data_IF_141624727219
#
_entry.id   IF_141624727219
#
_cell.length_a   1.000
_cell.length_b   1.000
_cell.length_c   1.000
_cell.angle_alpha   90.00
_cell.angle_beta   90.00
_cell.angle_gamma   90.00
#
_symmetry.space_group_name_H-M   'P 1'
#
loop_
_entity.id
_entity.type
_entity.pdbx_description
1 polymer ?
#
# COMPACT_ATOMS: atom_id res chain seq x y z
N UNK A 1 -24.93 -41.29 -25.32
CA UNK A 1 -23.81 -40.18 -25.14
C UNK A 1 -24.44 -38.72 -24.63
N UNK A 2 -23.94 -38.34 -23.52
CA UNK A 2 -24.88 -37.44 -22.75
C UNK A 2 -23.88 -36.38 -22.38
N UNK A 3 -23.93 -35.52 -23.56
CA UNK A 3 -22.87 -34.24 -23.98
C UNK A 3 -22.90 -33.05 -22.32
N UNK A 4 -22.11 -33.63 -21.48
CA UNK A 4 -22.45 -32.23 -20.20
C UNK A 4 -21.90 -30.99 -20.64
N UNK A 5 -22.69 -29.84 -21.06
CA UNK A 5 -22.01 -29.02 -21.14
C UNK A 5 -21.79 -28.35 -19.51
N UNK A 6 -20.37 -28.25 -19.48
CA UNK A 6 -19.35 -27.41 -18.66
C UNK A 6 -20.07 -25.99 -18.52
N UNK A 7 -20.60 -25.37 -17.64
CA UNK A 7 -21.05 -24.01 -17.86
C UNK A 7 -19.86 -23.01 -17.18
N UNK A 8 -19.66 -22.11 -18.06
CA UNK A 8 -18.46 -21.58 -18.03
C UNK A 8 -18.53 -21.15 -16.61
N UNK A 9 -17.33 -20.80 -16.13
CA UNK A 9 -17.16 -20.71 -14.64
C UNK A 9 -17.39 -18.87 -14.57
N UNK A 10 -18.74 -18.22 -13.43
CA UNK A 10 -19.26 -17.50 -13.92
C UNK A 10 -18.04 -16.43 -13.62
N UNK A 11 -17.41 -15.79 -14.25
CA UNK A 11 -16.41 -14.54 -13.67
C UNK A 11 -17.32 -13.24 -12.69
N UNK A 12 -17.23 -13.71 -11.54
CA UNK A 12 -17.55 -12.65 -10.33
C UNK A 12 -16.63 -11.82 -10.80
N UNK A 13 -17.11 -9.88 -10.40
CA UNK A 13 -16.26 -9.24 -10.17
C UNK A 13 -17.42 -8.01 -9.71
N UNK A 14 -16.19 -7.11 -8.65
CA UNK A 14 -16.98 -6.16 -8.20
C UNK A 14 -17.07 -4.70 -8.30
N UNK A 15 -17.53 -3.74 -8.79
CA UNK A 15 -17.37 -2.50 -8.79
C UNK A 15 -16.94 -1.35 -7.84
N UNK A 16 -15.64 -0.96 -7.98
CA UNK A 16 -15.81 0.17 -7.23
C UNK A 16 -16.67 1.09 -6.18
N UNK A 17 -17.51 1.24 -6.90
CA UNK A 17 -19.06 2.51 -6.78
C UNK A 17 -19.84 1.38 -5.68
N UNK A 18 -19.99 -0.19 -6.24
CA UNK A 18 -20.38 -0.65 -5.02
C UNK A 18 -19.79 -1.17 -3.05
N UNK A 19 -18.89 -0.73 -3.34
CA UNK A 19 -17.73 -0.85 -2.23
C UNK A 19 -18.28 0.47 -1.17
N UNK A 20 -18.72 0.46 0.12
CA UNK A 20 -19.66 1.41 0.84
C UNK A 20 -17.96 1.46 2.43
N UNK A 21 -17.00 1.16 1.54
CA UNK A 21 -16.34 0.84 2.54
C UNK A 21 -15.23 1.76 2.82
N UNK A 22 -14.57 2.65 3.57
CA UNK A 22 -13.45 3.69 3.84
C UNK A 22 -11.84 2.96 3.48
N UNK A 23 -11.43 3.68 2.61
CA UNK A 23 -10.14 3.09 2.46
C UNK A 23 -9.21 3.10 3.89
N UNK A 24 -8.36 1.70 3.72
CA UNK A 24 -7.88 1.05 5.08
C UNK A 24 -7.30 0.72 4.53
N UNK A 25 -5.76 0.64 4.92
CA UNK A 25 -3.97 0.89 4.86
C UNK A 25 -3.43 0.07 5.67
N UNK A 26 -2.73 -1.01 6.16
CA UNK A 26 -2.58 -2.07 7.34
C UNK A 26 -0.45 -1.72 6.92
N UNK A 27 -0.53 -1.07 8.06
CA UNK A 27 1.36 -1.17 7.92
C UNK A 27 2.18 -2.01 8.88
N UNK A 28 2.61 -3.31 7.72
CA UNK A 28 3.26 -4.19 7.90
C UNK A 28 4.54 -4.20 8.73
N UNK A 29 4.90 -3.14 8.38
CA UNK A 29 6.38 -2.74 9.27
C UNK A 29 7.70 -2.30 7.98
N UNK A 30 8.79 -1.47 8.59
CA UNK A 30 9.47 -0.93 7.39
C UNK A 30 10.83 -1.69 8.11
N UNK A 31 11.36 -1.78 7.06
CA UNK A 31 12.71 -2.42 6.92
C UNK A 31 13.63 -1.71 6.07
N UNK A 32 14.91 -1.51 6.81
CA UNK A 32 16.51 -0.51 6.54
C UNK A 32 16.84 0.07 7.51
N UNK A 33 17.96 0.53 7.43
CA UNK A 33 18.50 1.47 8.44
C UNK A 33 18.27 2.96 8.51
N UNK A 34 17.62 3.93 8.98
CA UNK A 34 17.86 5.34 8.90
C UNK A 34 18.23 5.93 8.85
N UNK A 35 18.59 6.97 8.02
CA UNK A 35 19.92 7.57 7.44
C UNK A 35 20.69 8.14 9.14
N UNK A 36 19.60 8.54 10.09
CA UNK A 36 20.41 9.19 11.21
C UNK A 36 21.20 7.80 12.27
N UNK A 37 20.54 6.36 11.57
CA UNK A 37 21.50 5.26 12.69
C UNK A 37 22.74 5.21 11.62
N UNK A 38 22.72 5.55 10.73
CA UNK A 38 23.91 5.16 9.50
C UNK A 38 25.05 5.67 10.48
N UNK A 39 26.19 4.60 10.46
CA UNK A 39 27.54 5.33 11.08
C UNK A 39 28.06 6.17 9.76
N UNK A 40 28.19 7.45 10.12
CA UNK A 40 29.06 8.38 9.11
C UNK A 40 27.58 9.65 8.86
N UNK A 41 26.49 9.47 9.30
CA UNK A 41 26.03 10.41 9.60
C UNK A 41 25.68 12.09 10.18
N UNK A 42 26.76 12.78 9.63
CA UNK A 42 26.91 14.33 10.07
C UNK A 42 26.60 14.99 11.36
N UNK A 43 26.58 14.05 12.32
CA UNK A 43 26.31 15.45 13.57
C UNK A 43 27.01 13.93 14.55
N UNK A 44 27.58 14.85 15.41
CA UNK A 44 29.15 14.13 16.31
C UNK A 44 28.74 13.36 17.32
N UNK A 45 28.90 12.26 17.45
CA UNK A 45 28.80 11.89 19.02
C UNK A 45 27.78 11.06 19.57
N UNK A 46 27.06 11.08 18.90
CA UNK A 46 25.64 10.81 19.33
C UNK A 46 25.04 8.92 19.15
N UNK A 47 25.52 8.49 19.56
CA UNK A 47 24.68 6.81 18.65
C UNK A 47 24.23 6.40 19.23
N UNK A 48 23.33 6.99 20.57
CA UNK A 48 22.59 6.81 21.05
C UNK A 48 21.19 7.29 21.22
N UNK A 49 20.78 7.86 20.29
CA UNK A 49 18.71 8.81 20.58
C UNK A 49 18.61 7.31 20.50
N UNK A 50 17.50 7.17 21.00
CA UNK A 50 16.11 6.63 20.35
C UNK A 50 15.33 7.11 19.51
N UNK A 51 15.19 6.50 18.15
CA UNK A 51 14.62 7.37 17.16
C UNK A 51 12.93 6.73 17.18
N UNK A 52 12.18 7.41 17.26
CA UNK A 52 10.68 7.12 17.01
C UNK A 52 10.30 7.61 15.21
N UNK A 53 9.64 6.82 14.84
CA UNK A 53 9.25 7.00 13.19
C UNK A 53 7.51 6.75 13.46
N UNK A 54 6.77 7.87 12.52
CA UNK A 54 5.56 7.76 12.51
C UNK A 54 5.37 8.01 10.49
N UNK A 55 4.51 7.53 10.18
CA UNK A 55 4.09 7.70 8.84
C UNK A 55 2.99 8.59 8.22
N UNK A 56 2.97 9.75 7.63
CA UNK A 56 2.17 10.29 7.24
C UNK A 56 1.25 9.49 5.41
N UNK A 57 -0.19 9.32 5.70
CA UNK A 57 -0.40 8.97 4.56
C UNK A 57 -1.55 9.68 3.84
N UNK A 58 -1.39 10.04 2.94
CA UNK A 58 -2.28 10.85 2.30
C UNK A 58 -2.94 10.59 0.72
N UNK A 59 -3.99 10.86 0.85
CA UNK A 59 -4.69 10.26 -1.12
C UNK A 59 -4.67 11.16 -1.76
N UNK A 60 -4.39 10.75 -2.53
CA UNK A 60 -4.18 12.04 -3.73
C UNK A 60 -5.16 11.35 -5.14
N UNK A 61 -5.98 12.10 -5.79
CA UNK A 61 -6.49 11.83 -7.06
C UNK A 61 -6.02 12.87 -8.21
N UNK A 62 -5.51 12.31 -9.38
CA UNK A 62 -5.68 13.11 -10.34
C UNK A 62 -4.21 14.04 -9.49
N UNK A 63 -4.00 15.32 -9.78
CA UNK A 63 -2.93 16.32 -8.89
C UNK A 63 -3.90 17.04 -7.44
N UNK A 64 -4.65 16.35 -7.20
CA UNK A 64 -5.17 17.10 -5.95
C UNK A 64 -5.16 16.08 -4.89
N UNK A 65 -5.27 16.47 -3.78
CA UNK A 65 -5.18 15.70 -2.43
C UNK A 65 -6.47 15.67 -1.98
N UNK A 66 -7.13 14.47 -1.54
CA UNK A 66 -8.51 14.02 -1.30
C UNK A 66 -8.51 13.83 0.19
N UNK A 67 -9.51 14.67 0.90
CA UNK A 67 -9.86 14.36 1.92
C UNK A 67 -8.72 14.40 3.19
N UNK A 68 -8.88 13.76 4.32
CA UNK A 68 -8.04 13.63 5.58
C UNK A 68 -6.38 13.00 5.69
N UNK A 69 -5.93 13.67 6.08
CA UNK A 69 -4.43 13.14 6.19
C UNK A 69 -3.77 12.12 7.03
N UNK A 70 -4.00 10.58 7.16
CA UNK A 70 -3.96 9.59 7.94
C UNK A 70 -2.30 9.82 8.88
N UNK A 71 -3.03 9.85 9.69
CA UNK A 71 -0.96 9.50 10.73
C UNK A 71 -1.06 8.36 11.43
N UNK A 72 -0.02 7.41 11.54
CA UNK A 72 0.42 6.41 12.51
C UNK A 72 0.54 6.96 13.59
N UNK A 73 0.50 5.61 14.74
CA UNK A 73 1.27 5.94 15.90
C UNK A 73 2.87 6.12 15.65
N UNK A 74 3.31 6.53 16.93
CA UNK A 74 5.09 6.29 17.01
C UNK A 74 5.08 5.18 16.84
N UNK A 75 6.14 4.58 16.47
CA UNK A 75 7.10 3.21 16.52
C UNK A 75 8.87 3.47 16.80
N UNK A 76 9.39 2.54 17.74
CA UNK A 76 10.77 2.82 17.74
C UNK A 76 11.67 2.62 16.60
N UNK A 77 12.48 3.03 16.36
CA UNK A 77 12.93 2.49 14.95
C UNK A 77 14.28 1.70 15.70
N UNK A 78 14.91 0.43 15.13
CA UNK A 78 15.75 0.21 15.41
C UNK A 78 16.67 -0.24 14.34
N UNK A 79 18.24 -0.76 14.09
CA UNK A 79 19.19 -0.70 13.12
C UNK A 79 18.57 -1.81 11.78
N UNK A 80 17.00 -2.71 11.89
CA UNK A 80 16.54 -3.52 11.15
C UNK A 80 14.94 -2.67 10.59
N UNK A 81 14.79 -1.55 11.36
CA UNK A 81 13.31 -0.64 10.91
C UNK A 81 12.40 -0.85 12.00
N UNK A 82 11.45 -0.87 11.49
CA UNK A 82 10.49 -0.20 12.64
C UNK A 82 9.29 -0.89 12.80
N UNK A 83 8.45 -0.97 13.57
CA UNK A 83 6.99 -2.15 13.46
C UNK A 83 6.12 -1.49 14.28
N UNK A 84 4.91 -0.94 14.06
CA UNK A 84 3.56 -0.44 14.42
C UNK A 84 3.12 -0.95 14.77
N UNK A 85 2.56 -1.11 16.49
CA UNK A 85 1.65 -1.97 17.15
C UNK A 85 0.36 -2.24 16.82
N UNK A 86 -0.05 -0.03 16.57
CA UNK A 86 -1.55 0.06 15.84
C UNK A 86 -1.26 0.22 14.43
N UNK A 87 -1.30 -1.07 13.11
CA UNK A 87 -0.67 -0.66 11.59
C UNK A 87 -1.98 -0.04 10.95
N UNK A 88 -3.01 0.23 11.54
CA UNK A 88 -4.07 1.10 10.37
C UNK A 88 -4.32 2.20 10.03
N UNK A 89 -4.11 2.62 9.34
CA UNK A 89 -4.39 3.59 8.67
C UNK A 89 -5.55 3.88 7.33
N UNK A 90 -6.62 4.74 8.08
CA UNK A 90 -7.91 4.11 7.87
C UNK A 90 -8.67 6.02 7.35
N UNK A 91 -8.56 6.19 6.38
CA UNK A 91 -8.94 7.25 5.67
C UNK A 91 -10.54 7.78 5.57
N UNK A 92 -11.15 8.98 5.29
CA UNK A 92 -12.52 9.13 5.59
C UNK A 92 -13.30 8.91 4.39
N UNK A 93 -12.58 8.98 2.93
CA UNK A 93 -13.26 8.40 1.96
C UNK A 93 -12.88 6.93 1.39
N UNK A 94 -14.48 7.24 0.62
CA UNK A 94 -14.61 5.03 0.33
C UNK A 94 -14.38 5.25 -0.94
N UNK A 95 -14.31 3.52 -1.27
CA UNK A 95 -13.14 3.21 -2.25
C UNK A 95 -14.33 3.53 -3.86
N UNK A 96 -16.16 3.77 -3.28
CA UNK A 96 -16.64 4.34 -4.33
C UNK A 96 -16.47 5.81 -4.89
N UNK A 97 -15.54 6.40 -4.21
CA UNK A 97 -15.37 7.89 -4.38
C UNK A 97 -14.46 7.69 -4.88
N UNK A 98 -13.03 7.21 -5.10
CA UNK A 98 -12.05 7.23 -5.91
C UNK A 98 -11.46 7.23 -7.33
N UNK A 99 -11.21 8.23 -7.94
CA UNK A 99 -11.26 7.93 -9.50
C UNK A 99 -10.11 6.72 -10.05
N UNK A 100 -9.89 6.61 -10.96
CA UNK A 100 -8.77 5.73 -11.82
C UNK A 100 -7.45 5.91 -11.16
N UNK A 101 -6.99 7.48 -11.50
CA UNK A 101 -5.66 7.65 -11.11
C UNK A 101 -5.60 7.78 -9.65
N UNK A 102 -6.32 7.67 -8.97
CA UNK A 102 -6.40 7.39 -7.16
C UNK A 102 -4.97 6.90 -6.97
N UNK A 103 -4.41 7.58 -6.02
CA UNK A 103 -3.15 6.79 -5.03
C UNK A 103 -2.92 7.19 -4.12
N UNK A 104 -2.06 6.76 -2.95
CA UNK A 104 -1.70 7.03 -1.51
C UNK A 104 0.03 7.30 -2.18
N UNK A 105 -0.38 8.53 -1.32
CA UNK A 105 1.46 8.92 -0.77
C UNK A 105 1.94 9.16 0.31
N UNK A 106 3.06 8.26 0.85
CA UNK A 106 3.20 8.02 2.31
C UNK A 106 4.74 8.80 2.46
N UNK A 107 4.88 9.16 3.29
CA UNK A 107 6.00 10.18 4.05
C UNK A 107 5.81 9.45 5.35
N UNK A 108 7.15 9.16 5.36
CA UNK A 108 8.31 8.19 6.43
C UNK A 108 8.35 9.91 7.08
N UNK A 109 8.27 10.13 8.83
CA UNK A 109 8.72 11.48 9.59
C UNK A 109 9.54 10.74 10.59
N UNK A 110 10.67 10.99 10.79
CA UNK A 110 11.89 10.76 12.39
C UNK A 110 11.41 11.81 12.94
N UNK A 111 10.85 11.17 14.46
CA UNK A 111 11.52 12.07 15.56
C UNK A 111 12.53 11.82 16.87
N UNK A 112 13.63 12.56 16.61
CA UNK A 112 14.51 12.23 17.96
C UNK A 112 14.36 12.88 19.32
N UNK A 113 14.79 12.60 20.10
CA UNK A 113 14.58 12.96 21.97
C UNK A 113 14.79 14.72 21.99
N UNK A 114 15.46 14.82 21.37
CA UNK A 114 15.30 16.89 20.62
C UNK A 114 14.17 17.35 20.52
N UNK A 115 13.32 16.23 20.16
CA UNK A 115 12.07 16.67 19.59
C UNK A 115 11.65 17.39 18.21
N UNK A 116 12.82 17.41 17.54
CA UNK A 116 12.74 17.98 16.20
C UNK A 116 11.92 16.77 15.17
N UNK A 117 11.41 17.23 14.20
CA UNK A 117 10.50 16.00 13.04
C UNK A 117 11.30 16.82 12.06
N UNK A 118 12.20 15.39 11.32
CA UNK A 118 12.50 15.53 9.95
C UNK A 118 11.86 14.36 9.06
N UNK A 119 12.21 15.05 7.59
CA UNK A 119 11.16 14.13 6.53
C UNK A 119 12.64 13.01 6.21
N UNK A 120 12.53 11.79 6.27
CA UNK A 120 13.10 10.68 6.11
C UNK A 120 12.93 10.31 4.67
N UNK A 121 11.78 10.09 4.03
CA UNK A 121 11.51 10.07 2.69
C UNK A 121 10.18 9.91 2.22
N UNK A 122 9.72 9.83 1.03
CA UNK A 122 8.62 9.46 0.78
C UNK A 122 7.93 8.41 -0.18
N UNK A 123 6.96 8.13 -0.74
CA UNK A 123 6.89 6.72 -1.71
C UNK A 123 5.24 7.21 -2.12
N UNK A 124 5.01 7.03 -3.00
CA UNK A 124 3.62 7.10 -3.79
C UNK A 124 2.92 5.91 -4.61
N UNK A 125 2.24 5.28 -3.82
CA UNK A 125 1.52 4.05 -4.59
C UNK A 125 0.22 4.18 -5.45
N UNK A 126 0.28 3.82 -6.77
CA UNK A 126 -1.57 3.78 -7.56
C UNK A 126 -2.24 2.75 -6.66
N UNK A 127 -3.28 3.29 -6.30
CA UNK A 127 -4.65 2.42 -5.78
C UNK A 127 -5.37 1.29 -7.35
N UNK A 128 -5.13 1.50 -8.36
CA UNK A 128 -5.85 1.33 -9.08
C UNK A 128 -4.76 0.73 -10.37
N UNK A 129 -4.37 -0.47 -10.92
CA UNK A 129 -3.52 -0.55 -12.47
C UNK A 129 -4.36 -0.12 -13.48
N UNK A 130 -3.43 0.19 -14.23
CA UNK A 130 -3.44 0.52 -14.89
C UNK A 130 -5.09 -0.32 -16.64
N UNK A 131 -5.47 -1.55 -15.83
CA UNK A 131 -6.53 -2.13 -15.85
C UNK A 131 -7.82 -1.78 -15.61
N UNK A 132 -7.68 -0.55 -14.39
CA UNK A 132 -8.55 -0.50 -13.54
C UNK A 132 -9.09 -1.27 -12.18
N UNK A 133 -7.93 -2.45 -11.87
CA UNK A 133 -8.47 -3.00 -11.08
C UNK A 133 -7.58 -2.81 -9.83
N UNK A 134 -8.18 -2.86 -8.93
CA UNK A 134 -7.76 -1.97 -7.77
C UNK A 134 -6.40 -3.36 -7.13
N UNK A 135 -5.60 -2.41 -6.39
CA UNK A 135 -3.99 -3.03 -6.37
C UNK A 135 -4.56 -3.63 -4.17
N UNK A 136 -4.37 -5.04 -3.92
CA UNK A 136 -4.87 -5.63 -3.06
C UNK A 136 -3.56 -6.41 -2.78
N UNK A 137 -3.70 -6.94 -1.10
CA UNK A 137 -2.64 -7.59 -0.28
C UNK A 137 -1.54 -6.96 -0.26
N UNK A 138 -0.23 -7.45 0.26
CA UNK A 138 0.82 -6.76 0.71
C UNK A 138 2.06 -6.14 -0.63
N UNK A 139 1.79 -5.11 -0.69
CA UNK A 139 2.54 -4.47 -1.27
C UNK A 139 3.61 -3.87 -0.77
N UNK A 140 5.02 -4.46 -1.52
CA UNK A 140 6.60 -3.77 -0.78
C UNK A 140 6.62 -2.01 -1.68
N UNK A 141 7.03 -1.20 -0.91
CA UNK A 141 6.91 0.25 -1.10
C UNK A 141 8.79 0.86 -1.16
N UNK A 142 9.44 0.68 -2.09
CA UNK A 142 10.62 1.55 -1.62
C UNK A 142 10.46 3.29 -1.40
N UNK A 143 11.33 3.32 -0.11
CA UNK A 143 10.98 4.83 -0.04
C UNK A 143 12.43 5.91 -0.29
N UNK A 144 12.19 7.20 -1.33
CA UNK A 144 12.93 7.70 -1.28
C UNK A 144 13.10 9.00 -0.41
N UNK A 145 14.84 8.61 -0.42
CA UNK A 145 15.37 9.27 1.14
C UNK A 145 15.48 10.99 0.92
N UNK A 146 15.12 11.93 1.44
CA UNK A 146 15.14 13.28 1.93
C UNK A 146 14.08 13.75 0.16
N UNK A 147 13.41 13.23 -0.47
CA UNK A 147 11.87 13.44 -1.01
C UNK A 147 11.05 13.15 -0.72
N UNK A 148 9.81 14.14 -0.34
CA UNK A 148 8.30 14.17 0.00
C UNK A 148 7.93 13.49 -1.15
N UNK A 149 6.83 12.54 -0.74
CA UNK A 149 5.57 12.09 -1.63
C UNK A 149 5.32 13.35 -3.12
N UNK A 150 5.42 12.95 -4.23
CA UNK A 150 5.08 13.74 -5.19
C UNK A 150 3.89 13.57 -5.48
N UNK A 151 3.26 14.85 -5.61
CA UNK A 151 1.17 14.88 -6.26
C UNK A 151 1.48 15.14 -7.50
N UNK A 152 2.18 15.21 -8.43
CA UNK A 152 2.19 15.49 -9.70
C UNK A 152 2.20 13.70 -10.34
N UNK A 153 1.92 13.96 -11.81
CA UNK A 153 1.99 12.55 -12.49
C UNK A 153 2.89 13.40 -13.96
N UNK A 154 3.73 12.41 -14.12
CA UNK A 154 3.92 11.11 -13.50
C UNK A 154 5.44 11.23 -12.49
N UNK A 155 4.92 10.53 -11.61
CA UNK A 155 5.46 10.56 -9.96
C UNK A 155 6.88 10.43 -10.43
N UNK A 156 7.44 11.52 -9.23
CA UNK A 156 9.26 11.44 -9.18
C UNK A 156 9.63 10.58 -8.16
N UNK A 157 8.55 9.84 -7.70
CA UNK A 157 8.85 8.67 -6.11
C UNK A 157 8.24 7.67 -6.32
N UNK A 158 8.12 7.22 -7.39
CA UNK A 158 7.09 5.69 -7.24
C UNK A 158 7.54 4.72 -6.31
N UNK A 159 6.76 4.76 -5.14
CA UNK A 159 6.74 3.41 -4.55
C UNK A 159 7.07 2.02 -4.68
N UNK A 160 6.60 1.39 -5.95
CA UNK A 160 6.53 0.02 -6.65
C UNK A 160 8.08 0.36 -8.29
N UNK A 161 9.28 0.30 -7.77
CA UNK A 161 10.04 0.23 -9.10
C UNK A 161 9.84 -1.15 -9.60
N UNK A 162 10.06 -0.93 -10.73
CA UNK A 162 9.69 -2.38 -10.96
C UNK A 162 11.57 -3.50 -11.70
N UNK A 163 12.15 -3.96 -10.61
CA UNK A 163 13.15 -4.76 -10.38
C UNK A 163 13.03 -5.68 -11.80
N UNK A 164 14.54 -5.85 -12.57
CA UNK A 164 14.72 -6.93 -13.65
C UNK A 164 14.63 -8.55 -13.24
N UNK A 165 14.35 -8.53 -11.71
CA UNK A 165 14.77 -9.68 -10.67
C UNK A 165 13.44 -9.59 -9.47
N UNK A 166 12.15 -9.90 -9.72
CA UNK A 166 11.46 -10.12 -8.81
C UNK A 166 11.85 -11.02 -7.91
N UNK A 167 12.14 -10.40 -6.53
CA UNK A 167 12.51 -11.68 -5.41
C UNK A 167 11.73 -12.77 -4.96
N UNK A 168 12.56 -14.00 -4.86
CA UNK A 168 11.91 -15.11 -4.66
C UNK A 168 10.76 -15.28 -3.72
N UNK A 169 10.69 -14.29 -2.57
CA UNK A 169 9.54 -13.70 -1.59
C UNK A 169 8.43 -12.82 -2.14
N UNK A 170 8.71 -12.16 -3.37
CA UNK A 170 7.53 -11.10 -3.88
C UNK A 170 6.93 -12.34 -5.03
N UNK A 171 7.54 -13.45 -5.62
CA UNK A 171 6.94 -14.36 -6.02
C UNK A 171 6.30 -15.00 -5.51
N UNK A 172 6.73 -15.20 -4.07
CA UNK A 172 5.91 -16.52 -3.24
C UNK A 172 4.83 -15.63 -2.74
N UNK A 173 4.81 -14.55 -2.26
CA UNK A 173 3.42 -13.56 -1.92
C UNK A 173 2.62 -13.37 -2.87
N UNK A 174 3.12 -13.27 -4.07
CA UNK A 174 2.23 -13.13 -5.31
C UNK A 174 0.98 -14.43 -5.42
N UNK A 175 1.34 -15.59 -4.84
CA UNK A 175 1.48 -16.80 -5.13
C UNK A 175 0.14 -16.84 -4.00
N UNK A 176 0.63 -16.68 -2.68
CA UNK A 176 -0.27 -16.97 -1.38
C UNK A 176 -1.62 -15.85 -1.97
N UNK A 177 -1.38 -14.69 -2.62
CA UNK A 177 -2.49 -13.59 -2.29
C UNK A 177 -3.46 -14.53 -3.76
N UNK A 178 -3.47 -15.39 -4.53
CA UNK A 178 -4.08 -15.94 -5.49
C UNK A 178 -4.70 -17.52 -4.70
N UNK A 179 -3.73 -18.03 -3.69
CA UNK A 179 -4.19 -18.82 -2.89
C UNK A 179 -5.37 -18.76 -2.00
N UNK A 180 -5.00 -17.69 -1.04
CA UNK A 180 -6.56 -17.12 -0.69
C UNK A 180 -7.38 -17.02 -1.24
N UNK A 181 -7.72 -16.77 -2.55
CA UNK A 181 -8.78 -16.24 -3.24
C UNK A 181 -9.65 -17.80 -3.45
N UNK A 182 -8.72 -18.91 -3.83
CA UNK A 182 -8.99 -20.68 -4.41
C UNK A 182 -9.13 -21.38 -3.40
N UNK A 183 -8.84 -21.28 -2.23
CA UNK A 183 -8.38 -22.01 -0.82
C UNK A 183 -9.22 -23.08 -0.22
N UNK A 184 -10.33 -22.89 -0.92
CA UNK A 184 -11.45 -24.01 -0.80
C UNK A 184 -11.49 -25.47 -0.77
N UNK A 185 -10.25 -26.05 -1.19
CA UNK A 185 -9.94 -27.19 -1.50
C UNK A 185 -8.74 -27.66 -0.73
N UNK A 186 -7.92 -26.82 -0.21
CA UNK A 186 -6.57 -27.34 0.10
C UNK A 186 -6.27 -27.87 1.55
N UNK A 187 -5.45 -28.97 1.81
CA UNK A 187 -5.08 -29.45 2.79
C UNK A 187 -4.80 -28.50 4.07
N UNK A 188 -5.45 -28.37 5.09
CA UNK A 188 -5.27 -27.54 5.88
C UNK A 188 -3.40 -27.24 6.93
N UNK A 189 -2.61 -28.97 6.68
CA UNK A 189 -1.60 -29.47 7.23
C UNK A 189 -0.41 -28.86 6.08
N UNK A 190 -1.00 -28.64 5.00
CA UNK A 190 -0.35 -29.25 4.18
C UNK A 190 0.72 -27.16 3.81
N UNK A 191 -1.05 -25.97 3.97
CA UNK A 191 -1.07 -24.96 4.00
C UNK A 191 0.18 -24.04 5.11
N UNK A 192 0.01 -25.31 6.84
CA UNK A 192 0.65 -24.73 7.94
C UNK A 192 2.35 -24.37 7.39
N UNK A 193 2.65 -25.77 6.72
CA UNK A 193 4.22 -26.15 6.17
C UNK A 193 4.50 -25.23 5.20
N UNK A 194 3.78 -24.77 4.41
CA UNK A 194 3.56 -23.95 3.45
C UNK A 194 3.80 -22.11 4.03
N UNK A 195 3.32 -21.90 4.78
CA UNK A 195 3.04 -20.60 5.62
C UNK A 195 4.10 -20.60 6.74
N UNK A 196 4.38 -21.59 7.17
CA UNK A 196 5.83 -21.57 7.96
C UNK A 196 7.18 -21.63 6.98
N UNK A 197 6.87 -21.97 5.71
CA UNK A 197 8.61 -22.02 4.93
C UNK A 197 8.23 -20.39 4.57
N UNK A 198 7.21 -19.81 4.62
CA UNK A 198 7.12 -18.26 3.70
C UNK A 198 7.61 -17.73 5.12
N UNK A 199 7.33 -17.41 6.06
CA UNK A 199 7.55 -16.93 7.35
C UNK A 199 9.53 -16.63 7.53
N UNK A 200 9.84 -18.10 7.21
CA UNK A 200 11.42 -18.36 7.18
C UNK A 200 11.65 -17.10 5.68
N UNK A 201 11.75 -17.47 4.90
CA UNK A 201 11.79 -16.68 3.55
C UNK A 201 11.19 -15.13 3.87
N UNK A 202 10.62 -14.26 4.80
CA UNK A 202 10.29 -13.20 4.68
C UNK A 202 11.22 -12.63 6.31
N UNK A 203 11.52 -13.72 7.13
CA UNK A 203 12.64 -13.46 7.99
C UNK A 203 14.17 -13.18 7.72
N UNK A 204 14.57 -14.03 6.53
CA UNK A 204 15.71 -13.67 5.73
C UNK A 204 15.71 -13.12 4.86
N UNK A 205 15.03 -12.26 4.37
CA UNK A 205 15.04 -11.04 3.52
C UNK A 205 15.16 -9.62 4.69
N UNK A 206 14.57 -9.57 5.95
CA UNK A 206 14.27 -8.92 6.89
C UNK A 206 15.68 -8.70 7.28
N UNK A 207 16.22 -9.84 7.67
CA UNK A 207 17.81 -9.62 8.17
C UNK A 207 18.93 -9.00 6.97
N UNK A 208 18.35 -9.03 5.55
CA UNK A 208 19.36 -8.96 4.62
C UNK A 208 18.96 -7.23 4.46
N UNK A 209 17.96 -7.25 4.86
CA UNK A 209 18.00 -5.70 5.03
C UNK A 209 18.04 -4.76 6.14
N UNK A 210 18.87 -5.47 7.41
CA UNK A 210 19.47 -4.53 8.30
C UNK A 210 20.43 -4.53 8.13
N UNK A 211 21.00 -2.89 8.25
CA UNK A 211 22.25 -1.97 7.83
C UNK A 211 22.29 -1.38 6.60
N UNK A 212 21.48 -2.01 5.53
CA UNK A 212 20.95 -1.35 4.40
C UNK A 212 20.46 0.06 4.19
N UNK A 213 21.36 1.38 3.38
CA UNK A 213 21.08 2.28 3.20
C UNK A 213 19.77 2.65 2.01
N UNK A 214 19.27 1.41 1.53
CA UNK A 214 17.50 1.47 1.21
C UNK A 214 16.73 1.06 1.94
N UNK A 215 15.48 2.56 2.21
CA UNK A 215 14.54 1.74 2.98
C UNK A 215 13.05 1.48 2.18
N UNK A 216 12.39 0.26 2.72
CA UNK A 216 10.96 -0.16 2.20
C UNK A 216 10.39 -0.38 3.60
N UNK A 217 9.09 0.24 2.74
CA UNK A 217 8.22 0.25 3.50
C UNK A 217 7.10 -0.88 3.23
N UNK A 218 6.86 -1.98 4.21
CA UNK A 218 5.58 -3.15 3.66
C UNK A 218 4.39 -2.29 4.11
N UNK A 219 3.52 -2.38 3.32
CA UNK A 219 2.20 -2.10 3.49
C UNK A 219 0.93 -3.33 3.11
N UNK A 220 0.14 -3.57 3.60
CA UNK A 220 -1.06 -4.42 3.32
C UNK A 220 -2.30 -3.68 2.60
N UNK A 221 -2.62 -3.83 1.72
CA UNK A 221 -3.96 -3.54 1.33
C UNK A 221 -5.00 -4.58 1.36
N UNK A 222 -6.46 -4.17 2.06
CA UNK A 222 -7.44 -5.13 1.86
C UNK A 222 -7.99 -5.66 0.96
N UNK A 223 -7.96 -7.22 1.26
CA UNK A 223 -8.50 -8.49 0.19
C UNK A 223 -9.62 -8.26 -0.46
N UNK A 224 -10.16 -8.41 -1.33
CA UNK A 224 -11.76 -8.63 -1.34
C UNK A 224 -11.93 -9.98 -2.16
N UNK A 225 -12.57 -10.67 -2.30
CA UNK A 225 -12.81 -11.74 -2.40
C UNK A 225 -13.40 -12.03 -3.84
N UNK A 226 -13.38 -10.89 -4.52
CA UNK A 226 -13.59 -10.85 -5.90
C UNK A 226 -12.45 -10.01 -6.68
N UNK A 227 -12.18 -9.76 -7.45
CA UNK A 227 -11.34 -8.50 -7.98
C UNK A 227 -12.35 -7.61 -8.18
N UNK A 228 -11.43 -6.37 -7.51
CA UNK A 228 -12.35 -4.70 -7.62
C UNK A 228 -12.03 -4.47 -9.24
N UNK A 229 -13.41 -4.28 -9.76
CA UNK A 229 -12.85 -3.02 -11.02
C UNK A 229 -13.57 -1.63 -10.80
N UNK A 230 -12.55 -0.18 -11.32
CA UNK A 230 -13.46 0.73 -11.18
C UNK A 230 -14.18 1.11 -12.16
N UNK A 231 -15.36 1.76 -12.08
CA UNK A 231 -16.67 2.07 -13.02
C UNK A 231 -16.88 3.21 -12.61
N UNK A 232 -17.67 4.50 -13.06
CA UNK A 232 -17.88 5.35 -12.95
C UNK A 232 -19.19 5.27 -13.15
N UNK A 233 -20.52 5.51 -12.81
CA UNK A 233 -21.60 5.99 -13.79
C UNK A 233 -21.16 7.22 -14.00
N UNK A 234 -22.14 7.04 -16.36
CA UNK A 234 -22.20 8.59 -16.20
C UNK A 234 -23.25 9.33 -15.85
N UNK A 235 -22.79 10.55 -15.11
CA UNK A 235 -23.63 11.64 -14.78
C UNK A 235 -24.51 12.23 -15.81
N UNK A 236 -25.59 11.44 -16.03
CA UNK A 236 -26.70 12.46 -17.22
C UNK A 236 -26.90 13.55 -16.22
N UNK A 237 -26.51 15.06 -16.66
CA UNK A 237 -26.42 16.25 -16.27
C UNK A 237 -28.68 16.61 -16.55
N UNK A 238 -28.89 16.55 -15.86
CA UNK A 238 -30.68 16.60 -15.76
C UNK A 238 -30.61 17.74 -17.05
N UNK A 239 -31.42 17.24 -17.76
CA UNK A 239 -31.66 17.97 -18.99
C UNK A 239 -32.71 19.38 -18.71
N UNK A 240 -31.81 20.40 -19.06
CA UNK A 240 -32.59 21.77 -18.71
C UNK A 240 -33.83 21.70 -20.02
N UNK A 241 -34.83 21.06 -19.49
CA UNK A 241 -35.85 20.81 -20.96
C UNK A 241 -36.76 22.11 -20.54
N UNK A 242 -36.88 22.60 -21.27
CA UNK A 242 -37.08 24.97 -21.50
C UNK A 242 -38.80 24.88 -20.77
N UNK A 243 -38.43 25.35 -19.85
CA UNK A 243 -39.71 26.39 -19.49
C UNK A 243 -40.00 27.20 -20.53
N UNK A 244 -40.75 26.92 -21.66
CA UNK A 244 -41.59 27.46 -22.15
C UNK A 244 -42.79 28.44 -21.72
N UNK A 245 -41.86 29.86 -21.97
CA UNK A 245 -43.16 30.79 -20.98
C UNK A 245 -44.08 30.81 -21.98
N UNK A 246 -45.04 30.67 -21.85
CA UNK A 246 -46.58 30.94 -22.75
C UNK A 246 -47.91 31.60 -21.66
N UNK A 247 -47.88 32.82 -22.11
CA UNK A 247 -48.51 33.77 -21.35
C UNK A 247 -48.40 34.83 -21.18
#
# INVERSE_FOLDING_TARGET
>A
MSSGCSVPSAFNFCLSCDIDIPVSVKLEGLQGCLPVLRPGGAADGFFSESVAVFVVAELISGDERIGLTAFSNYADCSLGGAIWKNPWLTFCVKYRDLGPDSRLAFSLWQVVISGSWSLVGGCTLPLFNRRGQLHTGLQRLHIWEGLGPCVQTPTTTPGRIPKPTTSEVERLESLLARFDVDSSSSSPWMNALAFQTLARFQAEDAEKWVGRHELRLNVFLPIFKYPVLYHRFPYSAPTSDGVGGGG
#
